data_IF_513617346554
#
_entry.id   IF_513617346554
#
_cell.length_a   1.000
_cell.length_b   1.000
_cell.length_c   1.000
_cell.angle_alpha   90.00
_cell.angle_beta   90.00
_cell.angle_gamma   90.00
#
_symmetry.space_group_name_H-M   'P 1'
#
loop_
_entity.id
_entity.type
_entity.pdbx_description
1 polymer ?
#
# COMPACT_ATOMS: atom_id res chain seq x y z
N UNK A 1 -46.17 -24.41 32.55
CA UNK A 1 -45.09 -23.38 32.40
C UNK A 1 -44.39 -24.57 31.50
N UNK A 2 -43.83 -24.30 30.14
CA UNK A 2 -43.53 -25.08 29.15
C UNK A 2 -42.02 -24.35 29.01
N UNK A 3 -40.93 -25.25 29.51
CA UNK A 3 -39.48 -25.01 29.27
C UNK A 3 -38.50 -25.33 28.54
N UNK A 4 -39.84 -26.04 27.36
CA UNK A 4 -39.12 -26.30 25.83
C UNK A 4 -39.10 -25.56 24.71
N UNK A 5 -39.21 -24.13 24.53
CA UNK A 5 -39.44 -23.52 23.58
C UNK A 5 -38.04 -22.53 23.57
N UNK A 6 -37.04 -22.48 24.22
CA UNK A 6 -36.09 -21.60 24.68
C UNK A 6 -34.63 -22.16 23.83
N UNK A 7 -34.76 -23.26 23.91
CA UNK A 7 -33.81 -24.15 23.32
C UNK A 7 -32.91 -23.92 21.64
N UNK A 8 -34.38 -24.23 21.14
CA UNK A 8 -34.26 -24.22 19.51
C UNK A 8 -34.07 -23.12 18.96
N UNK A 9 -34.58 -22.18 19.33
CA UNK A 9 -34.15 -20.69 18.78
C UNK A 9 -33.13 -20.20 18.77
N UNK A 10 -32.31 -20.73 20.25
CA UNK A 10 -30.62 -19.93 20.54
C UNK A 10 -29.74 -21.13 19.53
N UNK A 11 -30.07 -22.55 19.15
CA UNK A 11 -29.21 -22.62 18.63
C UNK A 11 -29.04 -22.29 16.98
N UNK A 12 -30.25 -22.59 16.27
CA UNK A 12 -30.10 -21.64 14.95
C UNK A 12 -30.09 -20.24 14.90
N UNK A 13 -29.36 -19.30 15.58
CA UNK A 13 -29.11 -17.67 15.50
C UNK A 13 -27.71 -18.42 15.72
N UNK A 14 -26.78 -19.55 16.66
CA UNK A 14 -25.47 -19.33 16.67
C UNK A 14 -24.54 -20.18 15.33
N UNK A 15 -26.12 -20.94 14.35
CA UNK A 15 -25.13 -21.49 12.69
C UNK A 15 -25.64 -20.26 11.74
N UNK A 16 -26.31 -19.20 12.14
CA UNK A 16 -26.35 -18.02 10.72
C UNK A 16 -24.97 -17.46 11.17
N UNK A 17 -23.97 -17.21 12.06
CA UNK A 17 -22.93 -16.48 12.45
C UNK A 17 -22.07 -17.16 11.74
N UNK A 18 -21.71 -18.51 11.63
CA UNK A 18 -20.80 -18.92 11.35
C UNK A 18 -20.27 -18.89 9.52
N UNK A 19 -21.45 -18.40 8.77
CA UNK A 19 -20.94 -18.71 7.25
C UNK A 19 -20.61 -17.38 6.82
N UNK A 20 -20.33 -16.24 7.26
CA UNK A 20 -19.70 -15.23 6.33
C UNK A 20 -18.27 -14.83 6.60
N UNK A 21 -17.51 -15.78 7.01
CA UNK A 21 -16.10 -15.40 7.23
C UNK A 21 -15.21 -16.40 5.83
N UNK A 22 -16.32 -15.74 4.88
CA UNK A 22 -15.34 -16.44 3.76
C UNK A 22 -14.21 -15.16 3.28
N UNK A 23 -13.44 -15.01 4.35
CA UNK A 23 -12.17 -13.80 3.92
C UNK A 23 -11.71 -14.33 2.79
N UNK A 24 -12.23 -13.55 2.15
CA UNK A 24 -11.34 -12.82 0.46
C UNK A 24 -10.64 -12.81 0.33
N UNK A 25 -8.97 -13.09 0.70
CA UNK A 25 -8.07 -12.57 0.60
C UNK A 25 -8.00 -11.72 -0.68
N UNK A 26 -7.21 -10.35 -0.46
CA UNK A 26 -7.06 -10.03 -1.60
C UNK A 26 -5.72 -10.04 -2.42
N UNK A 27 -5.94 -10.26 -3.75
CA UNK A 27 -5.03 -10.29 -4.49
C UNK A 27 -4.55 -8.93 -5.19
N UNK A 28 -2.93 -9.19 -5.79
CA UNK A 28 -2.49 -7.75 -6.56
C UNK A 28 -3.02 -8.02 -8.04
N UNK A 29 -3.39 -8.90 -8.47
CA UNK A 29 -4.07 -8.77 -9.73
C UNK A 29 -5.12 -8.00 -9.80
N UNK A 30 -5.85 -7.78 -8.79
CA UNK A 30 -7.45 -7.07 -8.79
C UNK A 30 -6.56 -5.55 -8.77
N UNK A 31 -6.46 -5.16 -9.68
CA UNK A 31 -6.07 -3.31 -10.37
C UNK A 31 -7.62 -3.26 -10.52
N UNK A 32 -8.59 -2.28 -9.68
CA UNK A 32 -9.42 -1.70 -10.06
C UNK A 32 -9.59 -0.54 -11.56
N UNK A 33 -10.57 -0.47 -12.03
CA UNK A 33 -10.19 0.84 -13.06
C UNK A 33 -9.94 1.96 -13.01
N UNK A 34 -9.57 2.53 -11.84
CA UNK A 34 -9.03 3.64 -11.24
C UNK A 34 -7.44 3.51 -10.26
N UNK A 35 -7.00 2.61 -10.64
CA UNK A 35 -5.26 2.54 -10.63
C UNK A 35 -4.39 2.41 -11.80
N UNK A 36 -3.77 3.21 -11.99
CA UNK A 36 -2.49 2.81 -12.84
C UNK A 36 -1.03 2.69 -12.28
N UNK A 37 -0.90 1.69 -12.95
CA UNK A 37 0.46 0.90 -12.53
C UNK A 37 1.71 2.06 -12.86
N UNK A 38 2.38 2.02 -11.77
CA UNK A 38 3.44 2.75 -11.74
C UNK A 38 4.33 1.88 -11.67
N UNK A 39 4.91 0.99 -11.28
CA UNK A 39 6.07 -0.22 -10.67
C UNK A 39 5.36 -1.35 -10.87
N UNK A 40 6.36 -2.51 -11.16
CA UNK A 40 6.17 -3.58 -10.73
C UNK A 40 7.43 -4.48 -10.62
N UNK A 41 7.74 -5.39 -9.83
CA UNK A 41 8.62 -5.79 -9.05
C UNK A 41 8.26 -6.94 -9.13
N UNK A 42 8.76 -8.04 -9.93
CA UNK A 42 9.36 -9.76 -8.64
C UNK A 42 10.17 -10.12 -7.93
N UNK A 43 10.24 -10.61 -6.66
CA UNK A 43 11.28 -10.71 -5.73
C UNK A 43 11.23 -12.34 -5.44
N UNK A 44 12.10 -12.87 -4.68
CA UNK A 44 12.28 -14.00 -4.50
C UNK A 44 10.73 -14.64 -3.62
N UNK A 45 10.53 -13.91 -3.31
CA UNK A 45 9.20 -14.51 -1.97
C UNK A 45 7.99 -13.61 -2.61
N UNK A 46 8.06 -13.28 -3.84
CA UNK A 46 6.30 -13.16 -4.44
C UNK A 46 6.97 -11.76 -5.19
N UNK A 47 5.80 -10.81 -5.68
CA UNK A 47 5.78 -9.82 -6.09
C UNK A 47 5.15 -8.49 -5.91
N UNK A 48 5.53 -7.58 -6.40
CA UNK A 48 5.59 -5.95 -5.74
C UNK A 48 4.80 -5.08 -6.97
N UNK A 49 3.85 -4.02 -6.01
CA UNK A 49 3.01 -3.61 -7.47
C UNK A 49 2.70 -2.13 -6.94
N UNK A 50 3.28 -1.15 -7.59
CA UNK A 50 3.10 0.32 -6.99
C UNK A 50 2.06 0.56 -8.29
N UNK A 51 0.78 1.51 -7.69
CA UNK A 51 -0.26 1.72 -8.11
C UNK A 51 -0.59 3.15 -8.02
N UNK A 52 -1.22 4.07 -8.89
CA UNK A 52 -1.13 5.52 -8.80
C UNK A 52 -3.25 5.38 -8.42
N UNK A 53 -3.52 5.93 -7.89
CA UNK A 53 -5.03 5.90 -7.85
C UNK A 53 -5.33 7.13 -7.32
N UNK A 54 -5.94 8.19 -8.68
CA UNK A 54 -7.08 8.85 -8.72
C UNK A 54 -8.06 9.34 -7.73
N UNK A 55 -8.45 10.20 -7.63
CA UNK A 55 -9.65 10.98 -6.43
C UNK A 55 -10.21 12.22 -6.70
N UNK A 56 -9.93 12.49 -8.15
CA UNK A 56 -10.64 13.71 -9.08
C UNK A 56 -9.82 14.51 -8.60
N UNK A 57 -10.65 15.27 -8.28
CA UNK A 57 -10.24 16.82 -8.03
C UNK A 57 -9.44 17.15 -6.63
N UNK A 58 -8.99 16.14 -5.95
CA UNK A 58 -8.30 16.04 -4.71
C UNK A 58 -7.18 15.29 -4.86
N UNK A 59 -6.89 15.47 -6.04
CA UNK A 59 -5.14 14.51 -6.57
C UNK A 59 -5.80 13.50 -5.95
N UNK A 60 -4.89 12.10 -5.82
CA UNK A 60 -4.74 11.16 -5.63
C UNK A 60 -3.46 10.58 -4.41
N UNK A 61 -3.75 9.10 -4.93
CA UNK A 61 -2.49 8.21 -3.76
C UNK A 61 -1.97 7.50 -4.16
N UNK A 62 -0.82 7.03 -4.07
CA UNK A 62 0.14 5.88 -4.32
C UNK A 62 -0.21 4.62 -3.49
N UNK A 63 -0.01 3.73 -4.15
CA UNK A 63 -0.35 2.33 -3.01
C UNK A 63 0.48 1.40 -3.48
N UNK A 64 0.94 0.83 -1.99
CA UNK A 64 1.79 0.09 -2.11
C UNK A 64 1.76 -1.29 -2.31
N UNK A 65 1.46 -2.63 -3.21
CA UNK A 65 1.23 -3.72 -2.78
C UNK A 65 2.54 -4.95 -2.71
N UNK A 66 2.41 -5.37 -1.30
CA UNK A 66 3.65 -6.53 -1.78
C UNK A 66 2.23 -7.81 -1.62
N UNK A 67 2.70 -8.69 -1.82
CA UNK A 67 2.24 -10.46 -2.34
C UNK A 67 3.04 -11.66 -2.35
N UNK A 68 2.64 -12.25 -1.66
CA UNK A 68 3.54 -13.81 -1.65
C UNK A 68 3.33 -14.25 -3.24
N UNK A 69 4.19 -15.82 -2.86
CA UNK A 69 4.29 -15.90 -4.74
C UNK A 69 2.79 -16.99 -5.02
N UNK A 70 1.95 -16.99 -4.11
CA UNK A 70 0.69 -17.48 -4.06
C UNK A 70 -0.21 -16.47 -5.05
N UNK A 71 0.35 -14.36 -4.47
CA UNK A 71 -0.70 -13.97 -5.16
C UNK A 71 -1.72 -13.61 -4.24
N UNK A 72 -1.17 -14.01 -2.93
CA UNK A 72 -2.15 -13.05 -1.60
C UNK A 72 -1.17 -11.88 -1.18
N UNK A 73 -2.03 -10.78 -0.96
CA UNK A 73 -1.71 -9.46 -0.09
C UNK A 73 -1.39 -9.62 0.92
N UNK A 74 -0.06 -9.65 0.92
CA UNK A 74 0.74 -9.69 2.38
C UNK A 74 1.03 -8.39 3.53
N UNK A 75 0.82 -7.34 2.86
CA UNK A 75 1.05 -6.13 2.99
C UNK A 75 0.70 -5.20 1.88
N UNK A 76 -0.06 -4.01 2.46
CA UNK A 76 -0.66 -2.94 1.49
C UNK A 76 -0.51 -1.56 2.17
N UNK A 77 0.24 -0.66 1.29
CA UNK A 77 0.69 1.02 2.10
C UNK A 77 0.20 2.14 1.30
N UNK A 78 -0.34 2.60 1.42
CA UNK A 78 -1.11 4.35 1.42
C UNK A 78 0.02 5.11 1.58
N UNK A 79 0.58 5.83 0.29
CA UNK A 79 1.60 7.06 0.52
C UNK A 79 0.70 7.77 0.03
N UNK A 80 1.44 9.36 0.20
CA UNK A 80 1.29 10.97 -0.65
C UNK A 80 1.70 10.28 -2.21
N UNK A 81 0.82 10.83 -2.86
CA UNK A 81 1.00 10.72 -4.63
C UNK A 81 0.48 11.70 -5.07
N UNK A 82 0.08 13.04 -4.37
CA UNK A 82 -0.57 14.25 -5.66
C UNK A 82 -0.05 14.72 -6.20
N UNK A 83 1.72 14.98 -6.31
CA UNK A 83 2.31 15.68 -6.92
C UNK A 83 3.09 15.06 -7.51
N UNK A 84 4.13 14.24 -6.77
CA UNK A 84 5.40 13.50 -6.97
C UNK A 84 5.02 12.14 -6.69
N UNK A 85 5.28 10.64 -7.54
CA UNK A 85 5.02 9.68 -7.17
C UNK A 85 6.27 9.07 -6.92
N UNK A 86 5.92 8.34 -5.54
CA UNK A 86 7.30 7.53 -5.41
C UNK A 86 7.82 6.44 -6.21
N UNK A 87 8.96 6.17 -6.12
CA UNK A 87 9.50 5.20 -6.81
C UNK A 87 10.49 4.23 -5.94
N UNK A 88 10.20 2.86 -5.65
CA UNK A 88 10.73 1.83 -5.22
C UNK A 88 12.38 1.41 -6.04
N UNK A 89 13.17 1.40 -5.36
CA UNK A 89 14.54 1.90 -5.54
C UNK A 89 14.98 0.25 -5.48
N UNK A 90 14.95 -0.13 -4.15
CA UNK A 90 14.91 -2.19 -3.57
C UNK A 90 14.41 -2.60 -2.72
N UNK A 91 14.70 -3.80 -2.97
CA UNK A 91 13.52 -4.36 -1.82
C UNK A 91 14.45 -5.62 -1.12
N UNK A 92 15.29 -5.08 -0.19
CA UNK A 92 15.89 -6.29 0.77
C UNK A 92 15.87 -6.79 2.11
N UNK A 93 15.07 -8.06 2.00
CA UNK A 93 14.74 -8.84 2.70
C UNK A 93 13.44 -8.26 3.42
N UNK A 94 13.38 -7.46 4.44
CA UNK A 94 11.60 -6.85 5.18
C UNK A 94 12.07 -5.23 4.62
N UNK A 95 13.35 -4.45 4.05
CA UNK A 95 13.67 -2.95 3.95
C UNK A 95 12.86 -2.91 2.72
N UNK A 96 12.28 -2.00 2.30
CA UNK A 96 11.70 -1.47 1.15
C UNK A 96 12.38 0.47 1.14
N UNK A 97 13.06 0.18 -0.04
CA UNK A 97 13.65 1.58 -0.27
C UNK A 97 12.96 2.12 -1.14
N UNK A 98 12.47 3.45 -0.98
CA UNK A 98 11.88 3.92 -1.89
C UNK A 98 12.12 5.59 -2.34
N UNK A 99 12.20 6.21 -3.13
CA UNK A 99 12.81 7.69 -3.37
C UNK A 99 11.42 8.25 -4.01
N UNK A 100 11.15 9.63 -3.57
CA UNK A 100 10.66 10.43 -4.52
C UNK A 100 11.80 11.94 -4.96
N UNK A 101 11.02 12.81 -5.86
CA UNK A 101 11.59 13.62 -6.47
C UNK A 101 10.95 14.96 -6.73
N UNK A 102 10.69 15.46 -5.23
CA UNK A 102 9.96 16.36 -4.90
C UNK A 102 11.21 17.95 -5.33
N UNK A 103 10.36 18.96 -5.51
CA UNK A 103 11.15 20.06 -5.89
C UNK A 103 10.99 20.64 -4.58
N UNK A 104 12.72 21.22 -4.00
CA UNK A 104 12.80 21.39 -2.78
C UNK A 104 13.67 22.47 -2.69
N UNK A 105 13.66 23.48 -2.20
CA UNK A 105 14.74 24.84 -1.98
C UNK A 105 15.67 24.25 -1.59
N UNK A 106 16.13 22.72 -1.93
CA UNK A 106 17.90 22.47 -1.55
C UNK A 106 18.65 22.00 -2.69
N UNK A 107 19.84 22.15 -2.71
CA UNK A 107 20.62 21.64 -3.91
C UNK A 107 20.12 20.71 -4.60
N UNK A 108 20.23 20.46 -6.04
CA UNK A 108 19.90 19.32 -6.52
C UNK A 108 21.03 18.71 -6.68
N UNK A 109 20.31 17.25 -6.21
CA UNK A 109 21.23 15.92 -5.79
C UNK A 109 21.41 15.61 -4.73
N UNK A 110 20.93 16.48 -3.89
CA UNK A 110 20.96 16.52 -2.40
C UNK A 110 19.76 15.36 -2.32
N UNK A 111 20.26 14.52 -0.71
CA UNK A 111 19.19 13.47 -0.71
C UNK A 111 18.73 13.97 0.86
N UNK A 112 17.25 13.93 1.07
CA UNK A 112 16.64 14.10 2.45
C UNK A 112 15.98 13.07 2.44
N UNK A 113 16.00 12.32 3.80
CA UNK A 113 15.53 11.32 4.70
C UNK A 113 14.04 11.89 4.68
N UNK A 114 13.22 11.49 4.60
CA UNK A 114 11.43 11.22 4.07
C UNK A 114 10.99 10.66 5.81
N UNK A 115 10.43 11.51 6.68
CA UNK A 115 9.64 10.63 7.70
C UNK A 115 8.35 10.42 7.04
N UNK A 116 8.59 8.71 7.59
CA UNK A 116 7.28 8.42 7.49
C UNK A 116 5.90 8.43 7.75
N UNK A 117 5.62 9.59 8.58
CA UNK A 117 4.37 10.73 9.11
C UNK A 117 4.28 11.05 7.82
N UNK A 118 4.96 11.50 6.90
CA UNK A 118 5.12 12.99 6.32
C UNK A 118 4.56 12.36 5.18
N UNK A 119 4.56 10.81 4.57
CA UNK A 119 4.77 10.29 3.61
C UNK A 119 3.37 9.01 3.84
N UNK A 120 3.51 8.63 4.93
CA UNK A 120 2.37 7.50 4.91
C UNK A 120 1.14 8.43 5.15
N UNK A 121 -0.53 7.49 4.60
CA UNK A 121 -1.57 7.94 4.54
C UNK A 121 -2.90 7.06 5.07
N UNK A 122 -4.05 7.38 6.02
CA UNK A 122 -4.65 6.78 6.20
C UNK A 122 -4.66 5.95 7.24
N UNK A 123 -4.93 4.44 6.87
CA UNK A 123 -4.65 3.07 7.63
C UNK A 123 -3.46 2.84 7.67
N UNK A 124 -2.58 3.07 6.94
CA UNK A 124 -0.92 3.22 7.11
C UNK A 124 -0.22 3.73 7.93
N UNK A 125 -1.01 5.00 8.05
CA UNK A 125 -0.28 6.15 9.02
C UNK A 125 -0.80 5.67 10.46
N UNK A 126 -1.80 5.25 10.73
CA UNK A 126 -2.53 5.12 11.69
C UNK A 126 -2.06 3.81 12.44
N UNK A 127 -1.67 2.69 11.56
CA UNK A 127 -1.05 1.59 11.92
C UNK A 127 0.16 0.87 11.34
N UNK A 128 1.29 1.81 11.52
CA UNK A 128 2.49 2.11 11.01
C UNK A 128 3.39 0.73 11.82
N UNK A 129 3.14 1.06 12.82
CA UNK A 129 4.05 0.28 14.18
C UNK A 129 3.09 -1.65 14.05
N UNK A 130 2.73 -1.92 13.21
CA UNK A 130 2.06 -3.40 12.94
C UNK A 130 2.51 -3.40 11.41
N UNK A 131 2.75 -2.47 10.69
CA UNK A 131 3.57 -2.81 9.21
C UNK A 131 4.85 -4.18 9.20
N UNK A 132 4.92 -5.52 8.22
CA UNK A 132 5.23 -6.19 8.32
C UNK A 132 7.25 -6.19 7.61
N UNK A 133 6.96 -4.68 6.81
CA UNK A 133 7.96 -4.19 5.93
C UNK A 133 8.67 -2.69 6.72
N UNK A 134 9.94 -3.03 6.21
CA UNK A 134 10.26 -1.43 7.23
C UNK A 134 10.41 -0.54 5.89
N UNK A 135 9.95 1.04 5.72
CA UNK A 135 10.03 1.89 4.62
C UNK A 135 11.15 2.86 4.88
N UNK A 136 12.07 2.51 4.42
CA UNK A 136 12.59 3.99 3.76
C UNK A 136 12.66 4.87 2.35
N UNK A 137 12.01 6.34 3.42
CA UNK A 137 11.73 7.09 1.75
C UNK A 137 12.88 8.23 1.98
N UNK A 138 13.30 8.62 0.76
CA UNK A 138 14.14 9.16 0.58
C UNK A 138 13.48 10.23 -0.36
N UNK A 139 14.07 12.23 -0.26
CA UNK A 139 14.21 12.86 -1.52
C UNK A 139 14.87 12.91 -1.67
N UNK A 140 15.47 13.07 -3.62
CA UNK A 140 16.38 13.50 -4.19
C UNK A 140 15.93 14.86 -4.94
N UNK A 141 16.73 15.81 -4.95
CA UNK A 141 16.57 16.70 -5.48
C UNK A 141 16.91 16.46 -6.99
N UNK A 142 15.76 16.26 -8.01
CA UNK A 142 16.00 16.08 -9.37
C UNK A 142 16.45 17.43 -9.95
N UNK A 143 17.48 17.27 -11.14
CA UNK A 143 18.47 18.21 -11.49
C UNK A 143 17.91 18.79 -12.62
N UNK A 144 17.26 19.55 -13.00
CA UNK A 144 15.82 20.26 -14.13
C UNK A 144 16.71 20.34 -15.38
N UNK A 145 18.13 20.25 -15.53
CA UNK A 145 19.12 20.40 -16.62
C UNK A 145 18.88 18.41 -17.48
N UNK A 146 18.60 17.87 -16.45
CA UNK A 146 18.14 16.49 -17.27
C UNK A 146 17.00 15.96 -17.23
N UNK A 147 16.37 15.82 -18.71
CA UNK A 147 15.23 14.99 -18.84
C UNK A 147 15.25 13.74 -18.24
N UNK A 148 14.48 13.84 -16.71
CA UNK A 148 13.76 12.49 -16.29
C UNK A 148 12.85 11.80 -17.31
N UNK A 149 12.80 10.88 -17.91
CA UNK A 149 11.61 10.15 -18.84
C UNK A 149 10.62 9.75 -17.71
N UNK A 150 9.41 10.90 -17.27
CA UNK A 150 8.72 10.56 -16.63
C UNK A 150 7.70 9.02 -17.14
N UNK A 151 7.79 8.10 -17.13
CA UNK A 151 7.01 6.45 -17.89
C UNK A 151 5.25 7.09 -17.41
#
# INVERSE_FOLDING_TARGET
MDKNKVTHKLLIILLVLITNACSNKANCDKISSEEKLLQEYETNVGHVRLTYIAQGALGGYVKLRICDRRNIVVEEVSMRGEDYYPAIDSIKGENVYMHYEMPTSQIVGEITILSNKNVFLGETLLNRDKLKYKYFFLNIVPDPSKKHTRF
#
